data_IF_494759791749
#
_entry.id   IF_494759791749
#
_cell.length_a   1.000
_cell.length_b   1.000
_cell.length_c   1.000
_cell.angle_alpha   90.00
_cell.angle_beta   90.00
_cell.angle_gamma   90.00
#
_symmetry.space_group_name_H-M   'P 1'
#
loop_
_entity.id
_entity.type
_entity.pdbx_description
1 polymer ?
#
# COMPACT_ATOMS: atom_id res chain seq x y z
N UNK A 1 9.87 -8.87 -25.88
CA UNK A 1 10.87 -7.64 -25.96
C UNK A 1 10.20 -7.33 -24.44
N UNK A 2 10.48 -7.25 -23.25
CA UNK A 2 10.48 -6.56 -22.17
C UNK A 2 10.64 -5.21 -22.01
N UNK A 3 9.97 -4.33 -22.10
CA UNK A 3 10.55 -2.71 -21.69
C UNK A 3 10.35 -2.36 -20.40
N UNK A 4 12.13 -2.69 -20.01
CA UNK A 4 12.42 -2.24 -18.39
C UNK A 4 12.00 -0.38 -18.74
N UNK A 5 11.12 -0.16 -18.61
CA UNK A 5 10.90 1.34 -17.97
C UNK A 5 11.62 1.65 -16.95
N UNK A 6 13.27 2.29 -17.28
CA UNK A 6 13.24 2.78 -15.76
C UNK A 6 12.71 3.54 -14.89
N UNK A 7 12.41 2.89 -13.77
CA UNK A 7 12.12 3.62 -12.77
C UNK A 7 13.31 4.52 -12.18
N UNK A 8 12.83 5.47 -12.22
CA UNK A 8 13.73 6.86 -11.38
C UNK A 8 13.31 6.33 -9.87
N UNK A 9 14.58 6.47 -9.12
CA UNK A 9 14.29 6.53 -8.06
C UNK A 9 14.04 7.89 -6.66
N UNK A 10 12.55 7.50 -6.78
CA UNK A 10 11.35 8.01 -6.39
C UNK A 10 11.35 8.55 -4.65
N UNK A 11 12.13 10.07 -4.47
CA UNK A 11 12.37 10.09 -3.10
C UNK A 11 11.19 10.66 -2.75
N UNK A 12 10.75 9.89 -1.80
CA UNK A 12 9.49 10.18 -0.79
C UNK A 12 9.76 11.08 0.25
N UNK A 13 8.79 11.78 0.62
CA UNK A 13 8.44 13.34 1.63
C UNK A 13 7.55 12.47 2.52
N UNK A 14 8.69 12.15 3.65
CA UNK A 14 7.08 11.55 4.83
C UNK A 14 6.40 12.72 5.47
N UNK A 15 7.05 13.80 5.90
CA UNK A 15 5.95 14.77 6.25
C UNK A 15 4.82 14.99 5.58
N UNK A 16 5.11 15.02 4.08
CA UNK A 16 3.63 15.72 2.93
C UNK A 16 3.06 13.97 3.03
N UNK A 17 3.24 12.99 3.09
CA UNK A 17 2.47 11.78 3.60
C UNK A 17 1.92 11.62 4.84
N UNK A 18 2.18 12.13 5.81
CA UNK A 18 1.51 12.59 7.56
C UNK A 18 0.56 13.41 7.68
N UNK A 19 0.61 14.38 6.45
CA UNK A 19 -0.64 15.59 6.62
C UNK A 19 -1.84 15.13 6.57
N UNK A 20 -1.85 13.58 5.33
CA UNK A 20 -3.35 12.98 5.15
C UNK A 20 -3.19 11.84 6.38
N UNK A 21 -2.33 11.42 6.81
CA UNK A 21 -2.46 10.29 7.71
C UNK A 21 -3.80 9.62 7.81
N UNK A 22 -4.56 10.36 8.28
CA UNK A 22 -6.28 9.90 8.72
C UNK A 22 -7.28 9.53 7.73
N UNK A 23 -6.96 10.29 6.44
CA UNK A 23 -7.81 9.88 5.14
C UNK A 23 -7.27 8.97 4.62
N UNK A 24 -5.79 8.02 4.50
CA UNK A 24 -5.09 7.26 4.07
C UNK A 24 -5.21 6.19 5.10
N UNK A 25 -5.43 6.33 5.99
CA UNK A 25 -5.30 4.73 6.87
C UNK A 25 -6.72 4.19 6.88
N UNK A 26 -7.70 4.94 7.08
CA UNK A 26 -9.19 4.38 7.03
C UNK A 26 -9.33 3.21 6.04
N UNK A 27 -8.71 3.26 4.26
CA UNK A 27 -8.96 2.31 3.91
C UNK A 27 -8.11 1.16 4.12
N UNK A 28 -7.05 0.82 4.85
CA UNK A 28 -6.49 -0.50 5.16
C UNK A 28 -6.68 -0.59 6.29
N UNK A 29 -7.00 0.08 7.45
CA UNK A 29 -8.00 -0.47 8.52
C UNK A 29 -9.30 -0.94 8.31
N UNK A 30 -10.25 -0.55 7.38
CA UNK A 30 -11.13 -1.46 6.90
C UNK A 30 -11.09 -2.83 5.97
N UNK A 31 -9.97 -2.51 5.50
CA UNK A 31 -9.46 -3.87 4.89
C UNK A 31 -9.11 -4.92 5.95
N UNK A 32 -7.93 -4.37 6.87
CA UNK A 32 -7.90 -5.46 8.00
C UNK A 32 -8.90 -6.17 8.46
N UNK A 33 -9.86 -5.00 9.18
CA UNK A 33 -10.75 -5.82 9.55
C UNK A 33 -11.87 -6.97 8.97
N UNK A 34 -11.79 -6.71 7.49
CA UNK A 34 -12.14 -8.22 6.82
C UNK A 34 -10.88 -9.50 6.86
N UNK A 35 -10.31 -9.11 7.28
CA UNK A 35 -9.22 -9.91 7.78
C UNK A 35 -9.89 -11.18 8.60
N UNK A 36 -10.32 -12.41 8.30
CA UNK A 36 -11.36 -12.83 9.54
C UNK A 36 -10.69 -13.74 10.52
N UNK A 37 -9.18 -14.17 10.14
CA UNK A 37 -8.36 -14.62 11.95
C UNK A 37 -7.17 -13.67 11.72
N UNK A 38 -6.31 -13.10 12.11
CA UNK A 38 -5.21 -13.06 12.32
C UNK A 38 -4.28 -14.06 12.86
N UNK A 39 -3.44 -14.70 13.02
CA UNK A 39 -2.85 -15.82 13.45
C UNK A 39 -2.34 -16.36 15.35
N UNK A 40 -3.75 -16.46 15.83
CA UNK A 40 -3.53 -15.97 17.54
C UNK A 40 -2.62 -17.28 17.97
N UNK A 41 -2.06 -17.90 17.39
CA UNK A 41 -0.45 -18.76 18.15
C UNK A 41 0.26 -18.24 18.08
N UNK A 42 1.18 -18.62 19.06
CA UNK A 42 2.77 -17.87 19.61
C UNK A 42 3.71 -18.97 18.52
N UNK A 43 3.00 -19.38 17.57
CA UNK A 43 3.94 -20.02 16.66
C UNK A 43 4.61 -19.30 15.43
N UNK A 44 5.96 -19.27 15.49
CA UNK A 44 6.82 -18.30 15.12
C UNK A 44 7.23 -18.93 13.70
N UNK A 45 6.74 -19.58 13.12
CA UNK A 45 6.06 -20.04 11.55
C UNK A 45 5.16 -19.13 10.86
N UNK A 46 4.45 -18.04 11.99
CA UNK A 46 3.32 -17.50 11.62
C UNK A 46 3.80 -15.88 11.44
N UNK A 47 4.32 -15.49 10.33
CA UNK A 47 4.91 -13.77 10.01
C UNK A 47 3.45 -12.83 9.21
N UNK A 48 3.38 -11.73 10.05
CA UNK A 48 2.98 -10.53 9.16
C UNK A 48 3.73 -9.92 8.26
N UNK A 49 3.06 -9.91 7.09
CA UNK A 49 3.82 -8.67 5.93
C UNK A 49 3.25 -7.69 5.71
N UNK A 50 4.07 -6.24 5.62
CA UNK A 50 3.55 -5.37 5.32
C UNK A 50 4.47 -4.98 4.60
N UNK A 51 3.33 -4.72 2.99
CA UNK A 51 3.77 -4.41 1.70
C UNK A 51 3.86 -2.97 1.34
N UNK A 52 4.70 -1.98 1.09
CA UNK A 52 4.39 -0.59 0.88
C UNK A 52 3.97 0.14 2.42
N UNK A 53 4.77 -0.76 3.29
CA UNK A 53 4.58 -0.20 4.56
C UNK A 53 4.52 1.19 5.31
N UNK A 54 5.18 2.14 3.71
CA UNK A 54 5.87 3.39 4.29
C UNK A 54 6.21 3.89 5.26
N UNK A 55 5.45 4.96 6.42
CA UNK A 55 5.74 4.93 7.72
C UNK A 55 5.58 4.46 8.50
N UNK A 56 5.03 3.01 8.50
CA UNK A 56 4.64 2.00 9.16
C UNK A 56 2.89 2.34 10.06
N UNK A 57 2.87 2.98 9.75
CA UNK A 57 0.98 3.66 10.35
C UNK A 57 0.09 2.35 10.97
N UNK A 58 0.46 1.26 10.19
CA UNK A 58 -0.69 0.32 10.23
C UNK A 58 0.02 -0.70 11.76
N UNK A 59 1.08 -0.60 12.12
CA UNK A 59 1.43 -1.10 13.25
C UNK A 59 1.02 -1.22 14.22
N UNK A 60 0.28 -0.28 14.92
CA UNK A 60 -0.60 -0.54 16.08
C UNK A 60 -1.89 -1.14 16.15
N UNK A 61 -2.57 -1.08 14.74
CA UNK A 61 -3.82 -2.40 14.40
C UNK A 61 -3.68 -3.42 14.04
N UNK A 62 -2.22 -3.77 13.07
CA UNK A 62 -2.12 -4.91 12.92
C UNK A 62 -1.78 -6.15 14.81
N UNK A 63 -0.87 -4.92 15.25
CA UNK A 63 -0.39 -5.85 16.48
C UNK A 63 -1.85 -6.06 17.57
N UNK A 64 -2.26 -7.07 18.12
CA UNK A 64 -2.80 -7.16 19.20
C UNK A 64 -2.66 -9.16 19.98
N UNK A 65 -1.18 -9.26 19.58
CA UNK A 65 -0.84 -10.71 19.65
C UNK A 65 0.56 -10.83 19.20
N UNK A 66 1.44 -12.15 19.77
CA UNK A 66 2.60 -11.74 19.75
C UNK A 66 3.50 -12.53 18.32
N UNK A 67 3.05 -11.36 17.27
CA UNK A 67 3.21 -12.00 15.81
C UNK A 67 4.53 -11.07 15.38
N UNK A 68 5.93 -12.03 14.82
CA UNK A 68 6.34 -11.39 14.04
C UNK A 68 6.01 -10.48 12.72
N UNK A 69 6.69 -9.02 12.64
CA UNK A 69 5.91 -8.41 12.03
C UNK A 69 7.15 -7.81 10.73
N UNK A 70 7.13 -8.10 9.22
CA UNK A 70 7.99 -7.71 8.52
C UNK A 70 7.29 -5.96 7.90
N UNK A 71 8.20 -5.11 8.17
CA UNK A 71 7.78 -4.17 7.49
C UNK A 71 8.50 -3.49 5.58
N UNK A 72 7.66 -3.98 4.54
CA UNK A 72 8.76 -3.42 3.40
C UNK A 72 7.99 -2.61 2.72
N UNK A 73 9.09 -1.81 2.07
CA UNK A 73 9.33 -0.44 1.41
C UNK A 73 10.20 0.11 0.55
N UNK A 74 9.62 0.37 -0.44
CA UNK A 74 10.87 0.55 -1.59
C UNK A 74 11.76 1.87 -1.16
N UNK A 75 11.13 2.75 -0.10
CA UNK A 75 11.94 3.88 0.63
C UNK A 75 12.45 3.74 1.82
N UNK A 76 13.82 3.76 1.68
CA UNK A 76 14.96 3.79 2.82
C UNK A 76 14.21 5.04 3.62
N UNK A 77 13.82 6.48 3.17
CA UNK A 77 13.50 7.74 4.43
C UNK A 77 12.02 6.91 4.88
N UNK A 78 11.37 6.03 4.49
CA UNK A 78 10.00 5.92 4.93
C UNK A 78 10.12 4.67 5.84
N UNK A 79 10.90 3.97 5.90
CA UNK A 79 11.16 3.08 6.61
C UNK A 79 11.81 3.23 7.53
N UNK A 80 12.84 4.54 8.09
CA UNK A 80 13.21 5.19 9.13
C UNK A 80 12.27 5.90 9.66
N UNK A 81 11.90 6.85 9.09
CA UNK A 81 10.23 7.55 9.99
C UNK A 81 9.35 6.33 10.54
N UNK A 82 9.28 5.17 9.78
CA UNK A 82 8.35 4.07 10.66
C UNK A 82 9.04 3.34 11.61
N UNK A 83 10.49 3.03 11.70
CA UNK A 83 11.15 2.80 12.40
C UNK A 83 11.54 3.57 14.20
N UNK A 84 11.20 4.87 13.94
CA UNK A 84 11.42 5.88 14.95
C UNK A 84 10.58 5.90 15.16
N UNK A 85 8.98 6.05 14.47
CA UNK A 85 7.92 5.97 15.29
C UNK A 85 7.29 5.03 16.30
N UNK A 86 7.96 3.77 15.38
CA UNK A 86 7.66 2.09 16.23
C UNK A 86 8.88 1.99 17.81
N UNK A 87 9.77 2.70 17.89
CA UNK A 87 10.81 2.63 18.66
C UNK A 87 10.40 3.26 19.95
N UNK A 88 9.83 4.88 19.43
CA UNK A 88 9.66 6.11 20.36
C UNK A 88 7.70 5.80 20.93
N UNK A 89 7.22 4.65 20.42
CA UNK A 89 5.70 3.77 21.10
C UNK A 89 5.92 2.43 21.66
N UNK A 90 5.96 3.15 23.28
CA UNK A 90 6.29 2.15 24.48
C UNK A 90 5.22 1.29 24.45
N UNK A 91 3.86 1.01 23.90
CA UNK A 91 2.91 -0.31 23.36
C UNK A 91 3.56 -1.24 22.48
N UNK A 92 4.34 -0.72 21.60
CA UNK A 92 4.86 -1.68 20.62
C UNK A 92 6.08 -2.93 20.98
N UNK A 93 5.82 -3.67 20.43
CA UNK A 93 7.24 -4.84 21.23
C UNK A 93 8.21 -4.84 19.48
N UNK A 94 9.26 -4.09 19.49
CA UNK A 94 9.58 -3.59 18.29
C UNK A 94 10.80 -4.41 18.18
N UNK A 95 11.42 -5.30 18.97
CA UNK A 95 12.25 -6.60 18.94
C UNK A 95 11.43 -8.10 17.41
N UNK A 96 10.06 -7.72 17.38
CA UNK A 96 9.44 -8.37 16.79
C UNK A 96 9.38 -7.66 15.06
N UNK A 97 10.08 -6.43 14.93
CA UNK A 97 9.92 -5.95 14.10
C UNK A 97 11.40 -6.18 12.85
N UNK A 98 10.82 -6.28 11.61
CA UNK A 98 11.93 -6.15 10.33
C UNK A 98 11.42 -4.87 9.90
N UNK A 99 12.46 -4.27 8.94
CA UNK A 99 12.50 -3.59 8.04
C UNK A 99 13.26 -3.54 7.02
N UNK A 100 12.04 -3.42 6.55
CA UNK A 100 13.21 -4.24 4.63
C UNK A 100 13.43 -3.15 3.55
N UNK A 101 14.11 -2.37 3.11
CA UNK A 101 13.95 -2.05 1.80
C UNK A 101 13.91 -3.17 0.62
N UNK A 102 12.91 -3.35 0.25
CA UNK A 102 12.72 -3.76 -1.00
C UNK A 102 11.25 -3.12 -2.00
N UNK A 103 11.28 -3.76 -2.96
CA UNK A 103 9.86 -3.31 -3.61
C UNK A 103 8.89 -4.98 -3.93
N UNK A 104 7.52 -4.98 -3.98
CA UNK A 104 7.16 -6.08 -4.49
C UNK A 104 7.08 -6.57 -5.35
N UNK A 105 7.99 -6.68 -6.60
CA UNK A 105 8.25 -7.28 -7.68
C UNK A 105 9.61 -7.64 -7.13
N UNK A 106 10.51 -7.80 -6.18
CA UNK A 106 11.77 -8.25 -5.35
C UNK A 106 12.05 -8.80 -4.41
N UNK A 107 10.78 -8.05 -3.14
CA UNK A 107 10.51 -8.66 -2.28
C UNK A 107 10.53 -10.50 -1.91
N UNK A 108 10.99 -11.54 -1.45
CA UNK A 108 10.76 -12.85 -0.86
C UNK A 108 10.21 -12.95 0.29
N UNK A 109 9.40 -13.45 0.48
CA UNK A 109 8.89 -14.07 1.77
C UNK A 109 9.59 -14.84 2.83
N UNK A 110 10.56 -14.97 3.66
CA UNK A 110 11.17 -16.12 4.28
C UNK A 110 10.09 -17.76 4.58
N UNK A 111 8.78 -17.12 4.77
CA UNK A 111 8.67 -18.40 5.37
C UNK A 111 7.28 -18.76 4.60
N UNK A 112 6.58 -20.50 4.15
CA UNK A 112 5.51 -20.39 3.32
C UNK A 112 4.70 -20.90 4.34
N UNK A 113 4.25 -19.47 5.49
CA UNK A 113 3.20 -19.58 6.30
C UNK A 113 2.88 -18.27 6.27
N UNK A 114 2.72 -16.88 5.62
CA UNK A 114 2.53 -15.63 5.65
C UNK A 114 1.44 -15.11 4.46
N UNK A 115 1.03 -14.43 5.57
CA UNK A 115 -0.43 -13.24 4.43
C UNK A 115 0.73 -12.70 3.85
N UNK A 116 0.77 -12.82 2.95
CA UNK A 116 1.52 -12.52 1.30
C UNK A 116 0.62 -11.34 0.65
N UNK A 117 1.18 -9.76 0.58
CA UNK A 117 0.15 -8.82 -0.39
C UNK A 117 1.35 -8.97 -1.80
N UNK A 118 0.87 -9.59 -2.74
CA UNK A 118 1.14 -9.88 -4.31
C UNK A 118 2.56 -10.03 -4.51
N UNK A 119 2.32 -11.39 -4.44
CA UNK A 119 3.04 -11.81 -6.19
C UNK A 119 3.05 -13.49 -5.92
N UNK A 120 2.90 -14.25 -4.95
CA UNK A 120 2.92 -15.46 -4.58
C UNK A 120 1.84 -15.69 -3.62
N UNK A 121 0.85 -16.20 -3.68
CA UNK A 121 0.02 -16.88 -2.87
C UNK A 121 0.31 -16.64 -1.66
N UNK A 122 -0.23 -16.46 -0.36
CA UNK A 122 -0.35 -16.79 0.83
C UNK A 122 0.09 -18.02 1.48
N UNK A 123 0.70 -18.59 1.74
CA UNK A 123 0.39 -19.89 2.59
C UNK A 123 -0.52 -20.84 2.08
N UNK A 124 -0.62 -21.74 2.02
CA UNK A 124 -1.90 -23.26 2.48
C UNK A 124 -2.75 -22.64 3.63
N UNK A 125 -3.66 -21.91 4.06
CA UNK A 125 -4.60 -21.38 4.90
C UNK A 125 -4.05 -19.80 5.32
N UNK A 126 -2.70 -19.36 4.69
CA UNK A 126 -2.73 -17.37 4.43
C UNK A 126 -3.56 -16.53 3.78
N UNK A 127 -3.84 -15.65 4.42
CA UNK A 127 -4.19 -14.52 3.42
C UNK A 127 -4.18 -13.49 2.72
N UNK A 128 -4.23 -12.91 1.44
CA UNK A 128 -4.02 -11.93 0.81
C UNK A 128 -5.30 -11.09 0.85
N UNK A 129 -5.03 -9.99 1.56
CA UNK A 129 -5.20 -8.61 2.06
C UNK A 129 -4.76 -7.38 1.25
N UNK A 130 -4.96 -6.71 0.15
CA UNK A 130 -4.86 -5.78 -0.72
C UNK A 130 -5.52 -4.20 -0.87
N UNK A 131 -5.63 -3.32 -1.18
CA UNK A 131 -6.05 -2.53 -1.45
C UNK A 131 -5.57 -1.83 -2.76
N UNK A 132 -6.32 -1.26 -3.69
CA UNK A 132 -5.86 -0.84 -5.13
C UNK A 132 -6.58 0.73 -5.24
N UNK A 133 -6.57 2.32 -4.79
CA UNK A 133 -7.06 3.12 -5.36
C UNK A 133 -7.76 3.19 -6.46
N UNK A 134 -8.67 3.28 -6.64
CA UNK A 134 -9.77 3.80 -8.21
C UNK A 134 -9.79 5.40 -8.16
N UNK A 135 -8.73 5.70 -9.39
CA UNK A 135 -8.88 7.50 -9.25
C UNK A 135 -8.82 7.71 -10.87
N UNK A 136 -9.17 6.63 -11.46
CA UNK A 136 -9.45 6.82 -13.36
C UNK A 136 -10.30 7.85 -13.67
N UNK A 137 -11.44 8.04 -12.67
CA UNK A 137 -12.68 8.76 -12.62
C UNK A 137 -12.98 9.44 -12.19
N UNK A 138 -11.84 10.10 -11.31
CA UNK A 138 -11.30 11.22 -10.13
C UNK A 138 -11.49 12.82 -10.70
N UNK A 139 -12.04 13.66 -10.34
CA UNK A 139 -11.83 14.92 -11.20
C UNK A 139 -10.91 15.22 -11.17
N UNK A 140 -10.14 15.12 -9.56
CA UNK A 140 -8.60 15.76 -9.47
C UNK A 140 -7.38 14.85 -10.44
N UNK A 141 -7.55 13.75 -10.39
CA UNK A 141 -6.66 13.37 -11.66
C UNK A 141 -7.26 13.50 -13.60
N UNK A 142 -8.57 13.58 -13.31
CA UNK A 142 -8.99 13.54 -14.86
C UNK A 142 -8.03 15.35 -15.08
N UNK A 143 -8.34 16.37 -14.19
CA UNK A 143 -7.55 17.96 -14.15
C UNK A 143 -6.47 18.02 -14.57
N UNK A 144 -5.08 16.75 -13.77
CA UNK A 144 -3.69 16.62 -14.38
C UNK A 144 -3.71 16.61 -15.60
N UNK A 145 -4.33 15.75 -16.49
CA UNK A 145 -4.38 15.93 -17.66
C UNK A 145 -4.69 17.01 -18.54
N UNK A 146 -5.76 17.53 -18.42
CA UNK A 146 -5.90 18.68 -18.75
C UNK A 146 -4.60 19.82 -18.64
N UNK A 147 -4.55 20.04 -17.36
CA UNK A 147 -3.23 21.32 -16.99
C UNK A 147 -2.23 20.73 -17.61
N UNK A 148 -1.59 19.61 -17.98
CA UNK A 148 -0.57 18.92 -18.16
C UNK A 148 -0.60 19.11 -20.01
N UNK A 149 -1.71 19.58 -20.80
CA UNK A 149 -2.09 20.11 -21.73
C UNK A 149 -2.43 21.39 -22.03
N UNK A 150 -2.51 22.15 -21.03
CA UNK A 150 -2.84 23.56 -20.85
C UNK A 150 -1.37 24.24 -20.82
N UNK A 151 -0.86 23.45 -20.35
CA UNK A 151 1.06 24.34 -19.83
C UNK A 151 1.64 23.38 -21.17
N UNK A 152 1.04 23.19 -22.33
CA UNK A 152 2.43 22.19 -23.40
C UNK A 152 3.04 20.98 -22.55
N UNK A 153 2.82 20.51 -21.48
CA UNK A 153 3.35 19.54 -20.81
C UNK A 153 2.68 18.07 -21.56
N UNK A 154 1.94 17.59 -21.92
CA UNK A 154 1.60 16.76 -22.15
C UNK A 154 2.43 15.57 -22.95
N UNK A 155 3.49 15.23 -23.87
CA UNK A 155 4.77 14.68 -23.83
C UNK A 155 5.74 14.32 -23.10
N UNK A 156 5.61 15.29 -21.94
CA UNK A 156 6.56 14.83 -20.61
C UNK A 156 5.78 14.03 -19.89
N UNK A 157 4.77 13.82 -20.13
CA UNK A 157 3.85 13.07 -18.69
C UNK A 157 2.97 11.78 -19.36
N UNK A 158 3.20 11.65 -20.66
CA UNK A 158 2.48 11.05 -21.27
C UNK A 158 2.78 8.88 -20.70
N UNK A 159 4.28 9.43 -20.30
CA UNK A 159 4.87 7.74 -20.09
C UNK A 159 4.62 7.88 -18.52
N UNK A 160 4.30 8.54 -17.83
CA UNK A 160 3.92 8.60 -16.53
C UNK A 160 3.22 7.39 -16.47
N UNK A 161 3.31 6.59 -15.38
CA UNK A 161 2.22 5.88 -14.57
C UNK A 161 1.60 6.33 -12.82
N UNK A 162 0.36 6.43 -13.33
CA UNK A 162 -0.43 6.73 -12.53
C UNK A 162 -0.90 5.47 -11.19
N UNK A 163 -0.65 5.96 -9.88
CA UNK A 163 -1.24 4.79 -8.90
C UNK A 163 -2.55 4.87 -8.90
N UNK A 164 -3.34 4.12 -10.06
CA UNK A 164 -4.89 3.57 -9.46
C UNK A 164 -4.66 1.92 -10.35
N UNK A 165 -6.19 1.89 -9.78
CA UNK A 165 -6.56 0.47 -10.16
C UNK A 165 -6.48 0.78 -12.15
N UNK A 166 -6.19 -0.48 -12.81
CA UNK A 166 -6.56 -0.24 -14.03
C UNK A 166 -7.16 -1.23 -14.50
N UNK A 167 -8.22 -2.14 -14.17
CA UNK A 167 -8.86 -2.99 -14.53
C UNK A 167 -9.69 -2.73 -13.11
N UNK A 168 -10.98 -3.25 -13.98
CA UNK A 168 -12.46 -3.38 -12.47
C UNK A 168 -12.24 -4.63 -12.08
N UNK A 169 -13.22 -5.02 -10.81
CA UNK A 169 -12.95 -5.99 -10.04
C UNK A 169 -13.22 -7.26 -10.77
N UNK A 170 -13.73 -7.58 -11.92
CA UNK A 170 -13.89 -8.85 -12.38
C UNK A 170 -12.78 -9.34 -13.11
N UNK A 171 -12.04 -8.43 -13.37
CA UNK A 171 -10.48 -9.19 -13.59
C UNK A 171 -10.26 -9.26 -12.54
N UNK A 172 -9.85 -8.51 -11.63
CA UNK A 172 -9.22 -9.73 -10.21
C UNK A 172 -9.74 -11.01 -9.97
N UNK A 173 -11.23 -11.07 -9.89
CA UNK A 173 -11.67 -12.23 -9.80
C UNK A 173 -11.29 -13.01 -10.15
N UNK A 174 -11.38 -13.29 -11.88
CA UNK A 174 -10.36 -14.50 -12.52
C UNK A 174 -9.69 -14.67 -12.50
N UNK A 175 -8.76 -13.63 -12.34
CA UNK A 175 -7.31 -13.35 -12.16
C UNK A 175 -6.96 -14.40 -10.81
N UNK A 176 -7.11 -14.40 -9.83
CA UNK A 176 -6.90 -15.37 -8.53
C UNK A 176 -7.67 -16.18 -8.45
N UNK A 177 -9.07 -16.69 -9.75
CA UNK A 177 -9.14 -17.88 -9.43
C UNK A 177 -8.46 -18.68 -10.76
N UNK A 178 -7.85 -18.06 -11.76
CA UNK A 178 -6.82 -18.80 -12.46
C UNK A 178 -5.65 -19.32 -11.49
N UNK A 179 -5.04 -18.48 -11.10
CA UNK A 179 -4.54 -19.19 -10.17
C UNK A 179 -4.49 -20.03 -8.70
N UNK A 180 -5.81 -19.79 -8.07
CA UNK A 180 -6.19 -20.90 -7.49
C UNK A 180 -8.06 -20.93 -7.53
N UNK A 181 -7.79 -21.83 -8.15
CA UNK A 181 -10.04 -22.05 -8.31
C UNK A 181 -10.18 -22.25 -6.95
N UNK A 182 -9.61 -23.04 -5.93
CA UNK A 182 -10.09 -22.74 -4.30
C UNK A 182 -9.76 -21.92 -3.41
N UNK A 183 -9.69 -20.41 -3.76
CA UNK A 183 -9.68 -19.35 -3.13
C UNK A 183 -10.65 -18.31 -2.77
N UNK A 184 -10.92 -18.52 -1.47
CA UNK A 184 -12.25 -17.73 -1.23
C UNK A 184 -11.75 -16.39 -1.45
N UNK A 185 -12.85 -15.35 -1.93
CA UNK A 185 -12.57 -14.37 -2.63
C UNK A 185 -13.48 -13.32 -1.56
N UNK A 186 -13.23 -12.11 -0.82
CA UNK A 186 -14.14 -11.35 -0.34
C UNK A 186 -13.35 -10.05 -0.79
N UNK A 187 -14.57 -9.62 -2.04
CA UNK A 187 -13.92 -8.14 -2.66
C UNK A 187 -15.64 -7.10 -2.72
N UNK A 188 -14.77 -6.12 -2.87
CA UNK A 188 -15.66 -4.72 -2.64
C UNK A 188 -15.09 -3.50 -3.40
N UNK A 189 -15.91 -2.53 -3.63
CA UNK A 189 -15.61 -1.32 -3.89
C UNK A 189 -15.94 -0.39 -2.61
N UNK A 190 -15.41 0.61 -2.27
CA UNK A 190 -15.66 2.24 -1.22
C UNK A 190 -15.24 3.27 -1.80
N UNK A 191 -16.33 4.29 -1.75
CA UNK A 191 -15.99 5.19 -2.33
C UNK A 191 -16.10 6.22 -0.81
N UNK A 192 -15.07 6.83 -0.41
CA UNK A 192 -14.65 7.68 0.42
C UNK A 192 -14.88 8.94 0.07
N UNK A 193 -15.70 9.71 0.91
CA UNK A 193 -16.30 11.24 0.90
C UNK A 193 -15.01 11.90 2.07
N UNK A 194 -13.99 12.84 1.80
CA UNK A 194 -12.84 13.81 2.19
C UNK A 194 -13.21 14.80 2.15
N UNK A 195 -13.31 15.55 3.99
CA UNK A 195 -13.25 16.93 4.14
C UNK A 195 -12.09 17.24 3.97
N UNK A 196 -11.71 18.25 3.42
CA UNK A 196 -9.91 18.82 3.19
C UNK A 196 -9.95 20.30 3.16
N UNK A 197 -9.04 20.53 3.86
CA UNK A 197 -8.72 22.07 4.21
C UNK A 197 -7.54 22.60 4.01
N UNK A 198 -7.77 24.10 3.69
CA UNK A 198 -6.35 24.69 3.20
C UNK A 198 -6.78 25.41 2.00
N UNK A 199 -5.80 26.50 1.19
CA UNK A 199 -5.93 26.68 0.37
C UNK A 199 -6.19 26.35 -0.91
N UNK A 200 -5.31 25.37 -1.44
CA UNK A 200 -5.91 24.11 -2.45
C UNK A 200 -5.80 23.00 -1.70
N UNK A 201 -6.71 22.63 -1.09
CA UNK A 201 -6.25 20.98 -0.45
C UNK A 201 -6.43 19.87 -1.08
N UNK A 202 -6.88 19.91 -2.26
CA UNK A 202 -7.18 18.74 -3.63
C UNK A 202 -6.16 18.38 -3.83
N UNK A 203 -5.11 19.75 -4.27
CA UNK A 203 -3.77 19.60 -4.81
C UNK A 203 -2.99 19.56 -4.10
N UNK A 204 -2.74 19.49 -2.67
CA UNK A 204 -1.93 18.93 -1.59
C UNK A 204 -2.39 17.73 -1.36
N UNK A 205 -3.56 17.04 -1.23
CA UNK A 205 -3.96 16.18 -1.24
C UNK A 205 -3.50 14.87 -2.24
N UNK A 206 -3.53 15.51 -3.53
CA UNK A 206 -3.21 14.33 -4.84
C UNK A 206 -1.29 15.39 -5.31
N UNK A 207 -0.57 16.15 -4.61
CA UNK A 207 0.44 16.41 -4.91
C UNK A 207 1.21 15.42 -3.81
N UNK A 208 0.95 15.18 -3.00
CA UNK A 208 1.98 14.31 -2.08
C UNK A 208 1.51 12.55 -2.59
N UNK A 209 1.09 12.01 -3.50
CA UNK A 209 0.89 10.59 -4.15
C UNK A 209 1.40 10.88 -5.80
N UNK A 210 0.44 11.84 -6.07
CA UNK A 210 0.92 11.56 -7.79
C UNK A 210 1.43 13.13 -8.39
N UNK A 211 1.39 13.80 -7.92
CA UNK A 211 1.91 15.35 -8.23
C UNK A 211 2.80 15.91 -7.54
N UNK A 212 4.41 14.64 -7.91
CA UNK A 212 5.19 15.28 -7.09
C UNK A 212 6.25 15.69 -7.99
N UNK A 213 6.59 16.70 -6.95
CA UNK A 213 7.94 17.70 -7.73
C UNK A 213 8.76 17.08 -9.07
#
# INVERSE_FOLDING_TARGET
MAQHVARATQTWQPQEYLKFQRQRLRPALELLARVSELPTTHDDSVEIIDLGAGTGNMAPSILGGPTHVTFVDSSASMLAVAQQEHDENEALDTQRFAYVQADFGTYRARTTRGLDILERGAAPGGVLAFQIPDTRLQSSHQRMVDAAADLGLSDRVAGVRWVTCEKDPSFYYELFKAVDSGAELDMWAAVYAQILEGDNPVADFTGSTAIRP
#
